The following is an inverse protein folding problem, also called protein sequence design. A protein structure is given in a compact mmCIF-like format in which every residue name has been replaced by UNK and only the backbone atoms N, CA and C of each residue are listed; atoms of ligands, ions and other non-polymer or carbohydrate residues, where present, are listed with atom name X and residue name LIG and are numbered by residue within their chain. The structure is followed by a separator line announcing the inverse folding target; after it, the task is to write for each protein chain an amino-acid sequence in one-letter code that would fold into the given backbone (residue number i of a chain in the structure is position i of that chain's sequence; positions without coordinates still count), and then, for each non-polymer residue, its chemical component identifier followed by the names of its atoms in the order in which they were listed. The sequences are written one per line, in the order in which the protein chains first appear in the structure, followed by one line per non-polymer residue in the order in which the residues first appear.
data_IF_374334826875
#
_entry.id   IF_374334826875
#
_cell.length_a   1.000
_cell.length_b   1.000
_cell.length_c   1.000
_cell.angle_alpha   90.00
_cell.angle_beta   90.00
_cell.angle_gamma   90.00
#
_symmetry.space_group_name_H-M   'P 1'
#
loop_
_entity.id
_entity.type
_entity.pdbx_description
1 polymer ?
#
# COMPACT_ATOMS: atom_id res chain seq x y z
N UNK A 1 2.03 -15.71 -25.88
CA UNK A 1 1.89 -14.11 -25.99
C UNK A 1 0.97 -13.62 -26.66
N UNK A 2 -0.24 -13.12 -26.18
CA UNK A 2 -1.23 -12.43 -26.86
C UNK A 2 -0.97 -11.60 -28.08
N UNK A 3 0.13 -11.07 -28.37
CA UNK A 3 0.57 -10.20 -29.35
C UNK A 3 -0.56 -8.94 -29.94
N UNK A 4 -0.19 -8.88 -28.82
CA UNK A 4 -0.78 -7.33 -27.82
C UNK A 4 0.38 -6.27 -27.69
N UNK A 5 1.11 -5.23 -27.89
CA UNK A 5 1.81 -4.08 -26.95
C UNK A 5 1.10 -4.07 -25.61
N UNK A 6 2.05 -4.17 -24.65
CA UNK A 6 1.62 -4.06 -23.25
C UNK A 6 1.16 -2.44 -23.33
N UNK A 7 -0.16 -2.13 -22.62
CA UNK A 7 0.22 -0.44 -22.46
C UNK A 7 -0.97 -0.53 -21.25
N UNK A 8 -0.61 0.28 -20.16
CA UNK A 8 -1.43 0.39 -18.89
C UNK A 8 -2.70 1.74 -18.91
N UNK A 9 -3.55 1.15 -19.43
CA UNK A 9 -4.77 2.10 -19.67
C UNK A 9 -5.51 2.19 -18.32
N UNK A 10 -5.58 3.15 -17.25
CA UNK A 10 -6.38 3.33 -16.38
C UNK A 10 -7.54 3.09 -16.62
N UNK A 11 -8.82 2.12 -15.75
CA UNK A 11 -10.06 2.01 -16.23
C UNK A 11 -10.41 3.58 -15.59
N UNK A 12 -11.73 3.82 -16.55
CA UNK A 12 -12.47 4.88 -16.48
C UNK A 12 -13.85 4.87 -15.19
N UNK A 13 -13.61 6.10 -14.33
CA UNK A 13 -14.06 6.42 -12.88
C UNK A 13 -15.30 7.85 -12.86
N UNK A 14 -16.17 7.78 -12.88
CA UNK A 14 -16.93 8.84 -12.33
C UNK A 14 -16.38 9.69 -11.19
N UNK A 15 -15.37 10.70 -11.60
CA UNK A 15 -15.02 11.32 -10.58
C UNK A 15 -15.35 13.07 -10.28
N UNK A 16 -16.81 13.10 -10.75
CA UNK A 16 -17.67 14.53 -10.87
C UNK A 16 -17.82 14.89 -9.23
N UNK A 17 -17.83 13.77 -8.04
CA UNK A 17 -18.45 14.28 -6.61
C UNK A 17 -17.69 15.22 -6.06
N UNK A 18 -18.53 15.95 -5.02
CA UNK A 18 -17.35 17.08 -5.11
C UNK A 18 -16.50 16.71 -3.89
N UNK A 19 -15.08 17.18 -3.80
CA UNK A 19 -14.01 17.02 -2.42
C UNK A 19 -14.82 17.21 -1.10
N UNK A 20 -14.89 16.05 -0.44
CA UNK A 20 -15.12 15.41 0.34
C UNK A 20 -14.63 15.71 2.04
N UNK A 21 -13.55 15.95 1.82
CA UNK A 21 -12.45 16.05 2.99
C UNK A 21 -11.29 17.37 2.43
N UNK A 22 -11.24 18.16 3.58
CA UNK A 22 -10.58 19.56 3.39
C UNK A 22 -9.13 19.55 4.12
N UNK A 23 -8.37 20.27 3.88
CA UNK A 23 -6.90 20.62 3.69
C UNK A 23 -5.89 19.34 3.02
N UNK A 24 -5.17 19.18 3.40
CA UNK A 24 -3.98 18.38 3.41
C UNK A 24 -4.65 16.75 3.40
N UNK A 25 -4.66 16.03 2.59
CA UNK A 25 -4.57 14.57 3.24
C UNK A 25 -4.27 13.76 2.50
N UNK A 26 -3.57 12.41 3.00
CA UNK A 26 -3.60 11.24 2.35
C UNK A 26 -4.53 10.15 2.50
N UNK A 27 -4.47 9.35 1.76
CA UNK A 27 -5.15 8.08 2.04
C UNK A 27 -4.30 6.82 2.51
N UNK A 28 -4.44 5.94 3.39
CA UNK A 28 -3.59 4.71 3.65
C UNK A 28 -4.55 3.25 3.45
N UNK A 29 -3.82 2.47 3.10
CA UNK A 29 -4.41 1.04 2.38
C UNK A 29 -3.50 0.18 3.19
N UNK A 30 -3.51 -0.52 4.36
CA UNK A 30 -2.30 -1.19 4.86
C UNK A 30 -2.85 -3.03 5.16
N UNK A 31 -4.23 -2.65 4.68
CA UNK A 31 -4.19 -4.65 4.64
C UNK A 31 -4.44 -5.37 3.19
N UNK A 32 -3.84 -6.47 3.16
CA UNK A 32 -3.80 -7.29 1.74
C UNK A 32 -4.63 -8.67 2.11
N UNK A 33 -4.78 -9.34 1.23
CA UNK A 33 -5.47 -10.83 1.34
C UNK A 33 -4.18 -11.79 1.79
N UNK A 34 -3.20 -11.40 1.82
CA UNK A 34 -1.70 -12.08 2.55
C UNK A 34 -1.20 -11.24 3.37
N UNK A 35 -0.58 -12.06 4.53
CA UNK A 35 0.25 -11.35 5.75
C UNK A 35 1.03 -11.13 4.62
N UNK A 36 2.22 -12.01 3.73
CA UNK A 36 3.41 -11.49 3.77
C UNK A 36 3.42 -9.94 2.74
N UNK A 37 2.35 -9.80 1.72
CA UNK A 37 2.16 -8.29 1.63
C UNK A 37 1.96 -7.49 2.70
N UNK A 38 1.82 -7.35 3.46
CA UNK A 38 1.49 -6.58 4.79
C UNK A 38 2.92 -5.64 5.02
N UNK A 39 3.15 -4.75 5.09
CA UNK A 39 4.25 -4.12 5.79
C UNK A 39 4.49 -4.43 7.16
N UNK A 40 5.40 -5.86 7.82
CA UNK A 40 5.50 -6.02 8.74
C UNK A 40 6.61 -5.91 9.81
N UNK A 41 7.02 -4.13 9.22
CA UNK A 41 7.68 -3.53 10.50
C UNK A 41 7.31 -3.21 11.36
N UNK A 42 7.33 -3.54 12.74
CA UNK A 42 6.55 -3.39 13.90
C UNK A 42 6.15 -1.91 14.12
N UNK A 43 7.12 -0.58 13.69
CA UNK A 43 7.14 0.35 14.17
C UNK A 43 6.91 1.56 12.67
N UNK A 44 6.56 1.04 11.92
CA UNK A 44 6.44 1.50 10.00
C UNK A 44 5.31 2.37 9.91
N UNK A 45 4.34 1.41 10.00
CA UNK A 45 2.82 2.62 10.04
C UNK A 45 2.90 4.01 10.74
N UNK A 46 3.08 3.78 12.17
CA UNK A 46 3.36 4.29 13.23
C UNK A 46 3.94 5.84 12.89
N UNK A 47 5.55 5.35 12.22
CA UNK A 47 6.09 6.57 12.26
C UNK A 47 6.21 6.84 11.02
N UNK A 48 5.63 6.95 9.81
CA UNK A 48 5.33 7.27 8.46
C UNK A 48 4.10 8.09 8.34
N UNK A 49 2.70 7.64 9.98
CA UNK A 49 1.91 8.74 10.10
C UNK A 49 2.23 9.92 10.79
N UNK A 50 3.53 10.17 11.98
CA UNK A 50 3.96 10.59 12.42
C UNK A 50 4.38 11.82 11.72
N UNK A 51 5.31 11.26 10.48
CA UNK A 51 6.01 12.08 9.77
C UNK A 51 4.64 12.73 9.13
N UNK A 52 3.81 12.34 8.36
CA UNK A 52 2.85 13.15 7.62
C UNK A 52 2.20 13.76 8.18
N UNK A 53 1.94 13.51 9.93
CA UNK A 53 0.81 14.80 10.63
C UNK A 53 1.41 15.83 10.99
N UNK A 54 3.17 15.69 10.70
CA UNK A 54 4.21 16.82 11.22
C UNK A 54 4.36 18.02 9.97
N UNK A 55 4.06 17.09 8.66
CA UNK A 55 4.18 17.81 7.35
C UNK A 55 2.51 18.52 7.47
N UNK A 56 1.69 18.46 8.44
CA UNK A 56 0.41 18.97 8.07
C UNK A 56 -0.59 18.12 7.44
N UNK A 57 -0.58 17.03 6.99
CA UNK A 57 -1.63 16.61 6.26
C UNK A 57 -2.23 15.39 7.45
N UNK A 58 -3.36 15.63 7.36
CA UNK A 58 -4.05 14.28 7.68
C UNK A 58 -4.44 12.38 7.06
N UNK A 59 -4.34 11.80 7.67
CA UNK A 59 -3.73 10.27 7.23
C UNK A 59 -5.16 9.44 7.68
N UNK A 60 -6.23 9.25 6.48
CA UNK A 60 -7.49 8.56 5.92
C UNK A 60 -6.89 6.89 6.10
N UNK A 61 -7.03 6.17 7.04
CA UNK A 61 -7.34 4.21 6.95
C UNK A 61 -8.61 4.23 6.16
N UNK A 62 -8.46 3.75 4.82
CA UNK A 62 -9.75 3.66 4.02
C UNK A 62 -9.53 1.88 3.92
N UNK A 63 -9.37 1.27 4.47
CA UNK A 63 -8.98 -0.39 4.71
C UNK A 63 -10.97 -0.59 4.68
N UNK A 64 -10.88 -1.91 4.12
CA UNK A 64 -12.72 -2.31 4.82
C UNK A 64 -12.61 -2.59 5.99
N UNK A 65 -12.12 -3.07 6.65
CA UNK A 65 -11.82 -3.35 8.20
C UNK A 65 -10.90 -2.92 9.06
N UNK A 66 -11.05 -2.54 10.16
CA UNK A 66 -10.32 -1.68 11.38
C UNK A 66 -9.34 -2.55 11.47
N UNK A 67 -9.42 -4.09 11.25
CA UNK A 67 -8.50 -5.35 11.64
C UNK A 67 -8.72 -5.89 10.38
N UNK A 68 -7.41 -7.28 10.67
CA UNK A 68 -7.24 -8.50 9.94
C UNK A 68 -6.53 -9.32 10.15
N UNK A 69 -7.36 -10.32 10.01
CA UNK A 69 -5.82 -11.41 10.31
C UNK A 69 -6.19 -13.20 10.73
N UNK A 70 -5.75 -13.72 10.77
CA UNK A 70 -6.16 -15.11 11.09
C UNK A 70 -4.94 -15.71 11.93
N UNK A 71 -5.59 -17.12 12.63
CA UNK A 71 -4.58 -17.67 13.62
C UNK A 71 -3.44 -17.20 14.21
N UNK A 72 -4.26 -16.34 15.19
CA UNK A 72 -3.25 -15.53 15.88
C UNK A 72 -2.44 -14.18 15.31
N UNK A 73 -2.12 -14.16 14.50
CA UNK A 73 -1.62 -13.02 13.20
C UNK A 73 -2.45 -12.10 13.29
N UNK A 74 -3.02 -11.10 13.58
CA UNK A 74 -3.22 -9.90 13.75
C UNK A 74 -2.80 -8.23 12.91
N UNK A 75 -3.50 -7.68 11.83
CA UNK A 75 -2.66 -6.62 11.38
C UNK A 75 -4.39 -5.70 11.81
N UNK A 76 -3.80 -4.28 12.60
CA UNK A 76 -4.89 -3.27 13.26
C UNK A 76 -4.16 -2.21 12.39
N UNK A 77 -5.27 -1.27 12.22
CA UNK A 77 -5.59 -0.19 12.04
C UNK A 77 -4.60 0.57 12.86
N UNK A 78 -3.90 1.83 12.43
CA UNK A 78 -2.80 2.46 13.02
C UNK A 78 -3.68 3.66 13.98
N UNK A 79 -3.59 3.35 15.37
CA UNK A 79 -4.39 4.41 16.23
C UNK A 79 -4.21 5.73 16.43
N UNK A 80 -2.75 6.06 15.72
CA UNK A 80 -2.75 7.66 15.06
C UNK A 80 -2.82 7.84 13.54
N UNK A 81 -3.78 6.68 13.07
CA UNK A 81 -4.72 7.36 11.79
C UNK A 81 -5.94 7.78 12.04
N UNK A 82 -6.75 8.49 11.19
CA UNK A 82 -8.13 8.58 11.13
C UNK A 82 -8.61 7.47 10.46
N UNK A 83 -10.26 6.95 10.91
CA UNK A 83 -10.91 5.74 11.06
C UNK A 83 -11.73 6.13 9.58
N UNK A 84 -11.57 5.74 8.59
CA UNK A 84 -12.23 5.81 7.42
C UNK A 84 -12.70 4.16 6.93
N UNK A 85 -12.37 3.68 7.98
CA UNK A 85 -12.53 2.16 7.23
C UNK A 85 -14.17 1.84 7.61
N UNK A 86 -14.50 0.25 7.01
CA UNK A 86 -15.64 -0.10 6.81
C UNK A 86 -16.16 -0.73 5.47
N UNK A 87 -17.49 -1.50 5.86
CA UNK A 87 -17.58 -2.31 4.28
C UNK A 87 -18.34 -1.67 3.59
N UNK A 88 -18.09 -0.03 2.44
CA UNK A 88 -18.64 0.79 1.79
C UNK A 88 -18.57 0.77 0.70
N UNK A 89 -19.34 1.54 0.14
CA UNK A 89 -19.80 0.87 -1.66
C UNK A 89 -18.11 1.53 -2.43
N UNK A 90 -17.98 0.99 -3.63
CA UNK A 90 -16.38 1.20 -4.02
C UNK A 90 -16.29 2.91 -4.46
N UNK A 91 -17.79 3.81 -5.18
CA UNK A 91 -17.44 4.82 -5.09
C UNK A 91 -17.01 5.78 -3.87
N UNK A 92 -17.82 5.23 -2.61
CA UNK A 92 -17.11 6.25 -1.45
C UNK A 92 -15.51 6.11 -1.45
N UNK A 93 -15.02 4.65 -1.74
CA UNK A 93 -13.20 4.62 -1.78
C UNK A 93 -12.90 5.85 -3.06
N UNK A 94 -13.62 5.44 -4.07
CA UNK A 94 -12.76 6.38 -5.00
C UNK A 94 -12.85 7.49 -4.67
N UNK A 95 -14.17 8.44 -4.26
CA UNK A 95 -14.54 10.18 -3.71
C UNK A 95 -13.40 10.18 -2.26
N UNK A 96 -13.22 9.62 -1.44
CA UNK A 96 -11.70 9.65 -0.73
C UNK A 96 -10.64 9.83 -1.39
N UNK A 97 -10.18 8.71 -2.75
CA UNK A 97 -9.07 8.50 -2.88
C UNK A 97 -8.55 9.89 -4.16
N UNK A 98 -9.92 10.20 -4.52
CA UNK A 98 -9.57 10.98 -6.52
C UNK A 98 -9.22 12.07 -5.38
N UNK A 99 -9.38 12.85 -4.45
CA UNK A 99 -8.72 14.22 -3.90
C UNK A 99 -7.75 14.16 -2.90
N UNK A 100 -6.98 13.35 -2.70
CA UNK A 100 -6.15 12.63 -1.75
C UNK A 100 -4.38 13.26 -2.61
N UNK A 101 -3.93 14.06 -1.97
CA UNK A 101 -2.60 14.25 -2.51
C UNK A 101 -1.62 13.09 -2.59
N UNK A 102 -1.98 11.83 -2.50
CA UNK A 102 -1.32 10.71 -2.38
C UNK A 102 -1.68 9.35 -1.89
N UNK A 103 -1.56 8.39 -2.14
CA UNK A 103 -2.05 7.32 -1.63
C UNK A 103 -0.35 6.65 -1.25
N UNK A 104 -0.59 5.64 0.01
CA UNK A 104 0.31 4.84 0.48
C UNK A 104 -0.43 3.97 1.18
N UNK A 105 0.12 2.49 -0.02
CA UNK A 105 -0.03 1.71 0.33
C UNK A 105 0.58 -0.07 -0.45
N UNK A 106 -0.34 -1.27 0.17
CA UNK A 106 0.53 -2.59 -0.55
C UNK A 106 0.31 -3.18 -1.68
N UNK A 107 0.62 -4.16 -2.00
CA UNK A 107 0.35 -4.73 -3.32
C UNK A 107 -1.04 -5.42 -3.27
N UNK A 108 -2.19 -4.42 -3.36
CA UNK A 108 -3.31 -4.83 -3.17
C UNK A 108 -4.42 -3.90 -3.88
N UNK A 109 -5.75 -4.33 -3.98
CA UNK A 109 -6.42 -3.85 -4.60
C UNK A 109 -7.03 -1.79 -3.94
N UNK A 110 -6.73 -1.76 -3.11
CA UNK A 110 -6.45 0.08 -3.10
C UNK A 110 -5.13 0.96 -3.62
N UNK A 111 -4.51 -0.12 -3.70
CA UNK A 111 -3.21 0.61 -5.03
C UNK A 111 -3.85 0.85 -6.15
N UNK A 112 -4.32 -0.63 -6.36
CA UNK A 112 -4.88 -0.58 -7.99
C UNK A 112 -5.80 0.85 -8.05
N UNK A 113 -6.99 0.94 -7.47
CA UNK A 113 -7.55 2.15 -7.32
C UNK A 113 -7.36 3.30 -7.22
N UNK A 114 -6.44 3.45 -6.06
CA UNK A 114 -5.51 4.94 -6.39
C UNK A 114 -4.79 5.31 -7.78
N UNK A 115 -4.11 4.48 -8.57
CA UNK A 115 -3.36 4.18 -9.74
C UNK A 115 -4.80 4.55 -10.70
N UNK A 116 -5.78 3.75 -10.45
CA UNK A 116 -6.97 4.13 -11.59
C UNK A 116 -7.42 5.79 -11.36
N UNK A 117 -7.45 6.47 -10.35
CA UNK A 117 -7.99 7.93 -10.25
C UNK A 117 -6.69 8.33 -10.23
N UNK A 118 -5.47 8.42 -10.90
CA UNK A 118 -4.92 9.29 -11.60
C UNK A 118 -4.03 9.68 -9.54
N UNK A 119 -4.07 9.22 -8.85
CA UNK A 119 -3.11 9.69 -7.87
C UNK A 119 -2.11 8.92 -7.57
N UNK A 120 -1.42 9.79 -6.94
CA UNK A 120 0.16 9.17 -6.61
C UNK A 120 0.23 8.28 -5.52
N UNK A 121 0.59 7.05 -6.10
CA UNK A 121 1.40 5.94 -5.67
C UNK A 121 2.32 5.71 -5.03
N UNK A 122 2.50 5.61 -3.72
CA UNK A 122 3.38 5.21 -2.73
C UNK A 122 3.62 3.32 -2.53
N UNK A 123 3.94 2.58 -3.30
CA UNK A 123 4.00 1.15 -2.90
C UNK A 123 4.72 0.72 -2.34
N UNK A 124 4.44 0.02 -1.10
CA UNK A 124 5.13 -0.73 -0.31
C UNK A 124 5.12 -1.71 -0.75
N UNK A 125 5.85 -2.73 -1.65
CA UNK A 125 5.64 -4.15 -1.92
C UNK A 125 7.13 -4.77 -2.08
N UNK A 126 7.59 -5.80 -1.14
CA UNK A 126 8.63 -6.66 -0.62
C UNK A 126 8.04 -8.21 -1.69
N UNK A 127 6.65 -8.47 -1.24
CA UNK A 127 6.40 -10.15 -1.62
C UNK A 127 6.30 -10.02 -3.16
N UNK A 128 5.64 -9.16 -3.89
CA UNK A 128 5.50 -9.07 -5.18
C UNK A 128 6.77 -8.80 -6.36
N UNK A 129 6.90 -9.06 -7.10
CA UNK A 129 7.72 -8.61 -8.18
C UNK A 129 7.57 -7.36 -9.05
N UNK A 130 8.16 -6.80 -9.38
CA UNK A 130 7.79 -5.05 -9.89
C UNK A 130 6.98 -5.23 -11.18
N UNK A 131 7.35 -6.08 -11.96
CA UNK A 131 6.54 -6.56 -13.11
C UNK A 131 4.73 -7.14 -12.66
N UNK A 132 4.52 -7.04 -11.27
CA UNK A 132 3.13 -7.65 -10.82
C UNK A 132 2.20 -6.59 -10.90
N UNK A 133 2.45 -5.20 -10.47
CA UNK A 133 1.82 -4.21 -10.31
C UNK A 133 2.07 -3.06 -11.62
N UNK A 134 1.13 -2.21 -11.64
CA UNK A 134 1.32 -0.78 -12.13
C UNK A 134 2.44 -0.29 -12.02
N UNK A 135 2.66 0.85 -12.85
CA UNK A 135 4.28 1.42 -12.76
C UNK A 135 3.70 2.93 -11.70
N UNK A 136 4.95 3.10 -11.07
CA UNK A 136 4.98 4.38 -9.85
C UNK A 136 6.26 4.45 -9.81
N UNK A 137 6.55 5.70 -9.88
CA UNK A 137 8.35 6.09 -9.70
C UNK A 137 8.30 5.81 -7.82
N UNK A 138 7.57 5.92 -7.07
CA UNK A 138 7.62 5.70 -5.66
C UNK A 138 7.13 3.71 -5.17
N UNK A 139 7.35 3.22 -5.54
CA UNK A 139 7.81 1.97 -5.50
C UNK A 139 9.03 1.86 -4.22
N UNK A 140 8.74 0.91 -3.37
CA UNK A 140 9.66 0.35 -2.20
C UNK A 140 9.90 -0.92 -2.27
N UNK A 141 11.16 -1.68 -2.38
CA UNK A 141 11.13 -2.80 -1.92
C UNK A 141 12.84 -2.77 -1.41
N UNK A 142 13.46 -3.70 -0.94
CA UNK A 142 14.66 -4.21 -0.14
C UNK A 142 15.24 -4.99 -1.12
N UNK A 143 16.32 -5.15 -2.39
CA UNK A 143 16.22 -5.86 -3.02
C UNK A 143 17.61 -6.84 -2.07
N UNK A 144 18.31 -6.52 -1.03
CA UNK A 144 19.31 -7.33 -0.58
C UNK A 144 19.04 -8.38 0.21
N UNK A 145 17.26 -8.31 0.67
CA UNK A 145 16.92 -9.93 1.20
C UNK A 145 16.13 -10.99 0.55
N UNK A 146 15.61 -11.32 0.53
CA UNK A 146 14.45 -12.41 0.18
C UNK A 146 13.10 -11.52 -0.51
N UNK A 147 12.63 -11.53 -1.32
CA UNK A 147 11.93 -10.81 -2.20
C UNK A 147 10.83 -11.74 -3.73
N UNK A 148 9.88 -11.20 -3.56
CA UNK A 148 8.78 -11.76 -4.96
C UNK A 148 8.79 -13.18 -4.74
N UNK A 149 8.51 -13.55 -4.07
CA UNK A 149 7.65 -15.02 -3.92
C UNK A 149 6.56 -15.50 -4.19
N UNK A 150 5.64 -14.11 -4.06
CA UNK A 150 4.37 -14.07 -5.19
C UNK A 150 4.33 -14.59 -6.71
N UNK A 151 5.63 -14.08 -7.06
CA UNK A 151 5.66 -14.42 -8.66
C UNK A 151 7.00 -15.89 -9.05
N UNK A 152 7.35 -16.55 -7.83
CA UNK A 152 7.85 -17.78 -7.56
C UNK A 152 6.95 -19.09 -7.16
N UNK A 153 6.43 -19.42 -8.59
CA UNK A 153 6.07 -20.57 -8.41
C UNK A 153 5.71 -21.41 -7.78
N UNK A 154 7.24 -22.07 -7.71
CA UNK A 154 8.21 -22.93 -7.11
C UNK A 154 7.73 -22.78 -5.09
N UNK A 155 7.98 -21.75 -4.81
CA UNK A 155 7.92 -20.98 -3.31
C UNK A 155 6.42 -20.78 -2.95
N UNK A 156 5.79 -19.97 -3.77
CA UNK A 156 4.33 -19.55 -3.55
C UNK A 156 3.20 -21.06 -3.69
N UNK A 157 2.88 -21.51 -2.25
CA UNK A 157 1.31 -21.97 -2.47
C UNK A 157 0.18 -21.23 -1.73
N UNK A 158 -0.87 -21.35 -3.00
CA UNK A 158 -1.96 -21.08 -2.37
C UNK A 158 -2.83 -21.36 -1.79
N UNK A 159 -2.53 -22.10 -1.25
CA UNK A 159 -3.39 -22.77 -0.15
C UNK A 159 -2.57 -22.35 1.07
N UNK A 160 -1.88 -21.85 1.38
CA UNK A 160 -0.92 -21.57 2.36
C UNK A 160 -0.48 -20.15 2.45
N UNK A 161 -1.31 -19.34 2.27
CA UNK A 161 -0.80 -17.79 1.99
C UNK A 161 -0.44 -16.63 3.12
N UNK A 162 -0.95 -17.35 4.13
CA UNK A 162 -0.97 -16.60 5.37
C UNK A 162 0.63 -16.60 6.22
N UNK A 163 1.97 -17.44 5.85
CA UNK A 163 2.61 -17.62 5.97
C UNK A 163 3.63 -17.37 4.93
N UNK A 164 4.58 -16.72 5.49
CA UNK A 164 6.08 -16.82 4.73
C UNK A 164 6.49 -17.67 3.78
N UNK A 165 6.27 -18.12 2.38
CA UNK A 165 6.62 -19.11 1.38
C UNK A 165 8.07 -19.76 2.10
N UNK A 166 8.93 -19.31 2.09
CA UNK A 166 10.46 -19.40 2.57
C UNK A 166 10.64 -19.58 3.89
N UNK A 167 10.71 -18.89 4.66
CA UNK A 167 10.72 -18.46 6.02
C UNK A 167 9.70 -18.70 7.27
N UNK A 168 9.21 -19.52 7.01
CA UNK A 168 7.69 -19.69 8.28
C UNK A 168 8.50 -20.61 9.40
N UNK A 169 8.21 -19.41 10.44
CA UNK A 169 8.61 -19.80 11.65
C UNK A 169 9.91 -19.65 11.89
N UNK A 170 10.62 -18.86 10.88
CA UNK A 170 12.15 -18.53 11.07
C UNK A 170 12.47 -16.80 11.55
N UNK A 171 13.07 -16.32 11.96
CA UNK A 171 13.61 -15.32 12.32
C UNK A 171 13.60 -14.08 11.00
N UNK A 172 13.76 -15.37 9.72
CA UNK A 172 13.76 -14.21 8.71
C UNK A 172 12.07 -13.92 8.12
N UNK A 173 11.10 -14.58 8.81
CA UNK A 173 10.22 -14.68 8.19
C UNK A 173 9.67 -13.16 7.98
N UNK A 174 8.60 -13.03 6.57
CA UNK A 174 8.58 -11.81 5.85
C UNK A 174 9.85 -10.44 5.96
N UNK A 175 10.80 -11.22 6.20
CA UNK A 175 12.00 -9.99 6.24
C UNK A 175 11.99 -9.04 4.52
N UNK A 176 11.14 -9.61 3.57
CA UNK A 176 11.05 -8.81 2.18
C UNK A 176 10.06 -7.21 2.21
N UNK A 177 9.32 -7.73 3.72
CA UNK A 177 8.70 -6.16 4.01
C UNK A 177 8.74 -5.63 5.52
N UNK A 178 9.50 -7.13 6.37
CA UNK A 178 9.83 -6.29 7.98
C UNK A 178 11.41 -5.15 7.65
N UNK A 179 11.91 -5.62 7.06
CA UNK A 179 13.37 -5.00 6.10
C UNK A 179 13.09 -4.08 5.10
N UNK A 180 11.79 -3.22 5.05
CA UNK A 180 11.48 -1.80 4.18
C UNK A 180 11.61 -1.02 5.56
N UNK A 181 12.72 0.01 6.15
CA UNK A 181 12.58 0.52 7.12
C UNK A 181 12.02 2.01 6.95
N UNK A 182 10.93 2.97 8.28
CA UNK A 182 10.32 3.83 8.18
C UNK A 182 11.11 5.28 7.24
N UNK A 183 12.21 5.33 7.71
CA UNK A 183 13.41 5.98 7.09
C UNK A 183 13.15 6.24 5.56
N UNK A 184 13.51 5.04 5.00
CA UNK A 184 12.86 4.51 3.14
C UNK A 184 11.84 5.11 2.68
N UNK A 185 10.98 4.77 3.51
CA UNK A 185 9.61 5.09 3.45
C UNK A 185 9.24 6.44 3.29
N UNK A 186 9.81 6.94 4.40
CA UNK A 186 9.35 8.42 4.70
C UNK A 186 10.40 9.15 3.34
N UNK A 187 11.62 8.71 2.86
CA UNK A 187 12.39 9.32 2.28
C UNK A 187 11.92 9.17 0.76
N UNK A 188 10.89 8.33 0.36
CA UNK A 188 10.12 8.04 -1.22
C UNK A 188 9.26 9.31 -1.01
N UNK A 189 8.10 9.32 0.11
CA UNK A 189 7.08 10.36 0.71
C UNK A 189 7.80 12.04 0.47
N UNK A 190 8.99 12.17 0.75
CA UNK A 190 9.55 14.09 0.93
C UNK A 190 9.82 13.87 -0.90
N UNK A 191 10.61 13.10 -1.20
CA UNK A 191 10.51 13.03 -3.00
C UNK A 191 9.38 13.50 -3.63
N UNK A 192 8.44 12.85 -3.04
CA UNK A 192 6.94 12.83 -3.98
C UNK A 192 6.72 14.35 -3.56
N UNK A 193 6.23 14.22 -2.45
CA UNK A 193 6.42 16.00 -1.98
C UNK A 193 6.61 17.50 -2.44
N UNK A 194 7.89 16.90 -1.86
CA UNK A 194 9.12 18.05 -2.86
C UNK A 194 8.46 18.43 -4.69
N UNK A 195 8.23 16.74 -5.00
CA UNK A 195 8.01 17.38 -6.77
C UNK A 195 7.13 18.26 -6.72
N UNK A 196 5.87 17.87 -5.98
CA UNK A 196 4.23 18.11 -5.85
C UNK A 196 4.23 19.58 -5.35
N UNK A 197 5.26 20.02 -4.81
CA UNK A 197 5.64 21.90 -4.41
C UNK A 197 6.05 22.79 -5.32
N UNK A 198 6.51 22.13 -6.48
CA UNK A 198 7.65 22.56 -7.23
C UNK A 198 6.84 22.50 -9.19
N UNK A 199 5.63 22.03 -8.89
CA UNK A 199 4.23 22.25 -10.14
C UNK A 199 3.56 22.87 -9.89
#
# INVERSE_FOLDING_TARGET
MLGVDPAEEPPRFDLSAKRKIKGKYVCIGIQSTNLAKHWNHPLGWRQVIEHLKKRGYRVLCIDRDPFTGKNGTYTYMPPNAEDFTGNKPLQERIDLIKDADFFIGLSSGLSWLAWACKVPVVLISGFTAPWNEFYTPYRIFNPNVCHSCWNDFKEFDLSNYWHCPRFQNDLRQFECSAMITPEHVIDVIDRLINQQEKE
#
